data_IF_138241860883
#
_entry.id   IF_138241860883
#
_cell.length_a   1.000
_cell.length_b   1.000
_cell.length_c   1.000
_cell.angle_alpha   90.00
_cell.angle_beta   90.00
_cell.angle_gamma   90.00
#
_symmetry.space_group_name_H-M   'P 1'
#
loop_
_entity.id
_entity.type
_entity.pdbx_description
1 polymer ?
#
# COMPACT_ATOMS: atom_id res chain seq x y z
N UNK A 1 -31.42 -1.00 -13.69
CA UNK A 1 -31.40 -0.55 -12.28
C UNK A 1 -29.74 -0.19 -12.74
N UNK A 2 -29.63 0.83 -12.31
CA UNK A 2 -28.50 1.09 -11.89
C UNK A 2 -27.82 1.15 -10.36
N UNK A 3 -27.14 0.00 -10.09
CA UNK A 3 -26.04 -0.31 -8.90
C UNK A 3 -25.38 0.64 -8.72
N UNK A 4 -25.21 1.58 -7.75
CA UNK A 4 -24.16 2.80 -7.25
C UNK A 4 -22.44 1.28 -6.94
N UNK A 5 -21.74 1.87 -7.33
CA UNK A 5 -20.14 1.47 -7.20
C UNK A 5 -19.27 1.68 -7.39
N UNK A 6 -18.16 1.09 -6.87
CA UNK A 6 -16.84 2.23 -7.37
C UNK A 6 -16.77 1.73 -8.82
N UNK A 7 -16.09 3.04 -9.55
CA UNK A 7 -16.11 3.43 -11.19
C UNK A 7 -15.07 2.81 -11.56
N UNK A 8 -15.00 1.60 -12.45
CA UNK A 8 -14.28 0.90 -13.09
C UNK A 8 -12.57 1.25 -13.12
N UNK A 9 -12.73 2.25 -13.86
CA UNK A 9 -11.11 2.96 -13.52
C UNK A 9 -10.60 2.93 -12.29
N UNK A 10 -10.76 3.34 -11.59
CA UNK A 10 -10.87 3.41 -9.43
C UNK A 10 -10.54 2.00 -9.27
N UNK A 11 -11.18 0.79 -9.50
CA UNK A 11 -11.23 -0.36 -9.62
C UNK A 11 -9.68 -0.80 -10.16
N UNK A 12 -9.34 -0.76 -11.24
CA UNK A 12 -8.21 -0.88 -11.92
C UNK A 12 -7.32 -0.13 -11.46
N UNK A 13 -6.89 0.81 -11.03
CA UNK A 13 -5.69 1.65 -10.28
C UNK A 13 -6.19 1.13 -8.65
N UNK A 14 -6.63 0.66 -7.93
CA UNK A 14 -6.46 -0.05 -7.08
C UNK A 14 -6.31 -1.34 -6.96
N UNK A 15 -6.91 -2.22 -8.08
CA UNK A 15 -6.47 -3.39 -7.59
C UNK A 15 -4.71 -3.76 -8.12
N UNK A 16 -4.13 -2.55 -8.68
CA UNK A 16 -2.77 -2.99 -9.03
C UNK A 16 -2.18 -1.55 -8.22
N UNK A 17 -0.74 -2.42 -7.78
CA UNK A 17 -0.19 -1.33 -6.77
C UNK A 17 0.52 -0.38 -7.28
N UNK A 18 1.11 -0.98 -8.32
CA UNK A 18 2.44 0.21 -9.09
C UNK A 18 1.16 1.38 -10.20
N UNK A 19 -0.10 1.28 -10.31
CA UNK A 19 -0.67 2.40 -10.68
C UNK A 19 -1.69 2.83 -9.94
N UNK A 20 -1.78 2.36 -8.56
CA UNK A 20 -1.73 3.07 -7.13
C UNK A 20 -0.95 3.93 -7.05
N UNK A 21 -0.18 3.40 -7.11
CA UNK A 21 1.62 4.47 -6.65
C UNK A 21 1.44 5.36 -7.22
N UNK A 22 1.55 5.03 -9.17
CA UNK A 22 1.76 6.24 -9.54
C UNK A 22 0.46 7.33 -9.70
N UNK A 23 -0.70 6.92 -9.49
CA UNK A 23 -1.84 8.01 -9.37
C UNK A 23 -1.47 8.41 -7.91
N UNK A 24 -1.17 8.24 -6.56
CA UNK A 24 -0.51 8.41 -5.51
C UNK A 24 0.46 9.59 -5.80
N UNK A 25 1.78 9.56 -6.19
CA UNK A 25 2.37 10.45 -6.52
C UNK A 25 1.47 11.57 -7.28
N UNK A 26 1.05 11.72 -8.69
CA UNK A 26 0.70 12.37 -9.21
C UNK A 26 -0.47 13.12 -8.17
N UNK A 27 -1.57 12.74 -7.37
CA UNK A 27 -2.35 13.35 -6.45
C UNK A 27 -1.46 13.66 -4.72
N UNK A 28 -0.45 13.69 -4.92
CA UNK A 28 0.39 14.17 -3.76
C UNK A 28 0.43 13.43 -2.30
N UNK A 29 -0.23 12.11 -2.38
CA UNK A 29 -0.30 11.28 -1.56
C UNK A 29 1.07 10.98 -0.85
N UNK A 30 0.60 10.87 0.44
CA UNK A 30 2.04 10.43 0.77
C UNK A 30 2.26 8.92 0.95
N UNK A 31 3.59 8.47 0.49
CA UNK A 31 3.58 6.43 -0.05
C UNK A 31 5.15 6.64 -0.14
N UNK A 32 5.31 5.51 0.41
CA UNK A 32 6.69 5.15 0.33
C UNK A 32 7.32 5.16 -1.02
N UNK A 33 8.30 5.46 -1.47
CA UNK A 33 9.09 5.51 -2.95
C UNK A 33 9.09 4.10 -3.68
N UNK A 34 8.83 3.96 -4.59
CA UNK A 34 8.36 2.67 -5.56
C UNK A 34 9.05 2.73 -7.07
N UNK A 35 9.63 1.79 -7.62
CA UNK A 35 9.48 1.70 -8.80
C UNK A 35 9.33 0.24 -9.54
N UNK A 36 8.45 0.54 -10.68
CA UNK A 36 8.18 -0.54 -11.27
C UNK A 36 9.80 -0.98 -12.02
N UNK A 37 9.48 -2.80 -12.28
CA UNK A 37 10.31 -3.29 -12.65
C UNK A 37 10.38 -4.41 -13.64
N UNK A 38 11.18 -4.35 -14.43
CA UNK A 38 10.31 -5.81 -15.33
C UNK A 38 11.59 -7.31 -15.26
N UNK A 39 12.76 -7.08 -14.87
CA UNK A 39 13.33 -8.25 -14.73
C UNK A 39 14.48 -7.91 -13.23
N UNK A 40 15.08 -9.16 -12.60
CA UNK A 40 16.17 -9.03 -11.95
C UNK A 40 17.15 -7.83 -12.05
N UNK A 41 17.35 -7.47 -12.99
CA UNK A 41 18.67 -6.40 -13.32
C UNK A 41 18.26 -5.24 -12.84
N UNK A 42 17.19 -5.19 -13.15
CA UNK A 42 16.30 -3.72 -12.76
C UNK A 42 15.91 -3.78 -11.69
N UNK A 43 15.25 -4.67 -10.50
CA UNK A 43 15.19 -4.65 -9.58
C UNK A 43 16.25 -4.39 -8.77
N UNK A 44 17.43 -5.07 -8.85
CA UNK A 44 18.48 -4.50 -8.63
C UNK A 44 18.95 -3.35 -8.49
N UNK A 45 18.39 -2.60 -9.24
CA UNK A 45 19.12 -0.84 -9.89
C UNK A 45 18.25 -0.31 -8.92
N UNK A 46 16.66 -0.52 -8.83
CA UNK A 46 16.03 0.53 -8.09
C UNK A 46 16.11 -0.07 -6.61
N UNK A 47 16.70 -1.08 -6.41
CA UNK A 47 16.84 -1.69 -4.86
C UNK A 47 18.21 -0.51 -4.33
N UNK A 48 19.25 -0.54 -5.12
CA UNK A 48 20.39 0.31 -5.13
C UNK A 48 19.77 2.02 -4.52
N UNK A 49 18.97 2.72 -5.71
CA UNK A 49 18.34 3.90 -5.50
C UNK A 49 17.65 4.23 -4.76
N UNK A 50 17.27 3.55 -4.16
CA UNK A 50 15.94 3.32 -3.02
C UNK A 50 16.72 3.21 -1.88
N UNK A 51 17.94 2.50 -1.78
CA UNK A 51 18.83 1.97 -0.46
C UNK A 51 17.89 1.05 0.41
N UNK A 52 18.73 0.15 0.72
CA UNK A 52 18.27 -0.81 1.67
C UNK A 52 17.88 -0.87 2.89
N UNK A 53 17.21 -1.36 3.26
CA UNK A 53 15.93 -2.44 3.17
C UNK A 53 14.98 -1.61 1.99
N UNK A 54 14.58 -2.77 1.19
CA UNK A 54 13.24 -2.30 0.09
C UNK A 54 12.58 -3.70 0.21
N UNK A 55 11.19 -3.00 0.11
CA UNK A 55 10.27 -4.28 -0.27
C UNK A 55 10.14 -4.40 -1.30
N UNK A 56 10.04 -5.76 -2.36
CA UNK A 56 9.89 -6.72 -3.53
C UNK A 56 8.30 -6.88 -3.53
N UNK A 57 7.27 -6.47 -4.30
CA UNK A 57 6.08 -7.01 -4.16
C UNK A 57 5.39 -7.05 -5.19
N UNK A 58 4.50 -8.20 -5.38
CA UNK A 58 3.82 -8.26 -6.64
C UNK A 58 2.71 -7.61 -6.46
N UNK A 59 1.90 -6.63 -7.65
CA UNK A 59 1.14 -5.93 -7.75
C UNK A 59 -0.42 -6.15 -8.04
N UNK A 60 -0.36 -7.51 -8.43
CA UNK A 60 -2.21 -7.89 -8.44
C UNK A 60 -2.49 -9.11 -7.58
N UNK A 61 -2.18 -8.63 -5.93
CA UNK A 61 -1.80 -9.67 -5.01
C UNK A 61 -2.78 -9.05 -3.42
N UNK A 62 -3.04 -9.97 -2.99
CA UNK A 62 -3.38 -9.81 -1.53
C UNK A 62 -2.89 -10.82 -0.48
N UNK A 63 -2.83 -10.20 0.84
CA UNK A 63 -2.72 -11.15 1.97
C UNK A 63 -1.44 -11.57 2.19
N UNK A 64 -0.47 -10.21 1.67
CA UNK A 64 0.90 -9.99 1.82
C UNK A 64 1.71 -11.39 0.40
N UNK A 65 0.73 -11.98 0.14
CA UNK A 65 1.56 -13.10 -0.92
C UNK A 65 2.21 -12.31 -1.89
N UNK A 66 3.99 -13.36 -2.40
CA UNK A 66 4.52 -12.48 -3.02
C UNK A 66 5.45 -11.20 -2.98
N UNK A 67 5.30 -10.76 -1.79
CA UNK A 67 6.19 -9.75 -0.99
C UNK A 67 7.22 -10.69 0.02
N UNK A 68 8.50 -9.90 -0.26
CA UNK A 68 9.74 -9.92 0.12
C UNK A 68 10.28 -8.67 0.69
N UNK A 69 10.80 -8.68 2.19
CA UNK A 69 11.91 -7.50 2.61
C UNK A 69 13.17 -7.81 2.23
N UNK A 70 13.70 -7.31 1.34
CA UNK A 70 15.14 -7.35 0.79
C UNK A 70 16.55 -6.34 1.74
N UNK A 71 16.79 -7.07 2.75
CA UNK A 71 18.22 -6.51 3.22
C UNK A 71 19.23 -6.24 2.40
N UNK A 72 19.93 -6.76 1.33
CA UNK A 72 20.72 -6.78 0.71
C UNK A 72 20.79 -7.14 -0.37
N UNK A 73 21.82 -6.80 -1.81
CA UNK A 73 21.62 -7.18 -2.88
C UNK A 73 21.56 -9.14 -3.46
N UNK A 74 21.70 -9.47 -2.62
CA UNK A 74 22.06 -11.38 -3.10
C UNK A 74 20.73 -11.75 -2.54
N UNK A 75 19.14 -10.87 -2.32
CA UNK A 75 18.34 -11.45 -1.71
C UNK A 75 17.08 -10.80 -3.27
N UNK A 76 17.40 -10.16 -3.87
CA UNK A 76 16.69 -9.25 -4.94
C UNK A 76 16.23 -10.28 -5.91
N UNK A 77 17.21 -11.26 -6.58
CA UNK A 77 16.87 -12.22 -7.50
C UNK A 77 15.81 -13.09 -7.26
N UNK A 78 15.80 -13.91 -6.14
CA UNK A 78 14.51 -14.60 -5.43
C UNK A 78 13.50 -13.58 -5.25
N UNK A 79 13.42 -12.64 -4.63
CA UNK A 79 12.47 -12.05 -3.98
C UNK A 79 11.93 -11.31 -5.14
N UNK A 80 12.22 -11.17 -6.66
CA UNK A 80 11.96 -10.64 -7.55
C UNK A 80 10.81 -11.76 -8.41
N UNK A 81 11.78 -12.90 -8.34
CA UNK A 81 10.90 -14.60 -8.66
C UNK A 81 9.78 -14.85 -7.94
N UNK A 82 9.58 -14.35 -6.77
CA UNK A 82 8.44 -14.92 -5.74
C UNK A 82 7.33 -13.59 -5.79
N UNK A 83 7.47 -12.64 -6.16
CA UNK A 83 6.68 -11.92 -6.84
C UNK A 83 6.33 -11.77 -7.75
N UNK A 84 7.07 -11.95 -9.01
CA UNK A 84 6.53 -12.49 -10.59
C UNK A 84 5.94 -13.64 -10.59
N UNK A 85 5.96 -14.88 -9.71
CA UNK A 85 5.44 -15.90 -10.19
C UNK A 85 4.00 -16.10 -9.51
N UNK A 86 3.05 -16.30 -10.58
CA UNK A 86 1.52 -16.34 -10.63
C UNK A 86 0.92 -14.82 -10.58
N UNK A 87 1.68 -13.55 -11.24
CA UNK A 87 1.39 -12.46 -11.30
C UNK A 87 1.09 -12.48 -12.51
N UNK A 88 -0.43 -12.10 -12.99
CA UNK A 88 -0.77 -12.00 -14.43
C UNK A 88 -0.03 -10.72 -14.85
N UNK A 89 0.95 -9.76 -13.95
CA UNK A 89 1.84 -9.04 -14.80
C UNK A 89 2.71 -9.05 -15.40
N UNK A 90 3.78 -8.46 -16.36
CA UNK A 90 5.17 -8.41 -16.57
C UNK A 90 5.85 -7.55 -15.75
N UNK A 91 5.54 -7.27 -14.85
CA UNK A 91 6.45 -6.52 -14.13
C UNK A 91 5.77 -6.54 -12.27
N UNK A 92 6.94 -6.16 -11.75
CA UNK A 92 6.78 -6.20 -10.04
C UNK A 92 6.90 -4.05 -9.22
N UNK A 93 6.40 -4.25 -8.39
CA UNK A 93 7.02 -3.06 -7.42
C UNK A 93 8.23 -3.34 -6.46
N UNK A 94 9.19 -2.40 -6.77
CA UNK A 94 10.28 -2.26 -5.70
C UNK A 94 10.09 -1.53 -5.04
N UNK A 95 9.73 -0.74 -3.53
CA UNK A 95 9.30 0.19 -2.73
C UNK A 95 9.95 -0.25 -1.84
N UNK A 96 10.94 1.06 -1.35
CA UNK A 96 11.50 2.03 -0.20
C UNK A 96 10.92 0.86 1.25
N UNK A 97 11.48 0.36 1.68
CA UNK A 97 11.33 -0.10 3.25
C UNK A 97 10.65 0.67 4.60
N UNK A 98 9.31 1.22 4.78
CA UNK A 98 8.98 1.91 6.15
C UNK A 98 9.11 1.52 7.25
N UNK A 99 10.10 2.53 7.97
CA UNK A 99 9.80 1.74 9.50
C UNK A 99 8.51 3.03 10.04
N UNK A 100 8.27 2.38 10.89
CA UNK A 100 7.06 3.25 12.05
C UNK A 100 6.04 1.52 12.30
N UNK A 101 4.93 2.54 13.04
CA UNK A 101 3.63 1.49 13.21
C UNK A 101 2.39 1.46 12.02
N UNK A 102 2.45 0.10 11.84
CA UNK A 102 1.38 -0.17 10.61
C UNK A 102 0.11 -0.52 11.57
N UNK A 103 -0.86 0.84 10.73
CA UNK A 103 -2.47 0.89 11.48
C UNK A 103 -3.49 -0.09 10.08
N UNK A 104 -4.38 -0.28 10.60
CA UNK A 104 -5.56 -0.17 9.75
C UNK A 104 -6.19 0.92 9.17
N UNK A 105 -6.77 1.05 8.15
CA UNK A 105 -7.42 2.14 7.89
C UNK A 105 -9.18 2.23 7.11
N UNK A 106 -10.09 1.65 7.82
CA UNK A 106 -11.51 1.64 7.44
C UNK A 106 -11.99 2.95 6.90
N UNK A 107 -12.76 3.00 5.92
CA UNK A 107 -13.43 4.43 5.18
C UNK A 107 -14.92 3.56 4.83
N UNK A 108 -15.75 4.65 4.50
CA UNK A 108 -16.93 4.94 2.94
C UNK A 108 -16.52 6.11 2.61
N UNK A 109 -17.13 6.03 1.18
CA UNK A 109 -16.81 7.28 0.35
C UNK A 109 -17.88 7.28 -0.72
N UNK A 110 -18.50 8.57 -0.60
CA UNK A 110 -19.89 8.54 -1.43
C UNK A 110 -19.59 10.62 -1.71
N UNK A 111 -19.85 10.19 -3.04
CA UNK A 111 -19.56 12.24 -4.27
C UNK A 111 -18.15 11.92 -4.28
N UNK A 112 -17.22 11.05 -4.09
CA UNK A 112 -15.75 11.16 -4.06
C UNK A 112 -15.43 11.95 -2.64
N UNK A 113 -15.84 12.09 -1.86
CA UNK A 113 -15.87 11.93 -0.05
C UNK A 113 -15.53 11.03 0.59
N UNK A 114 -14.30 11.20 1.58
CA UNK A 114 -14.62 10.43 2.72
C UNK A 114 -15.90 10.72 3.18
N UNK A 115 -16.82 9.64 3.73
CA UNK A 115 -17.55 10.35 4.65
C UNK A 115 -17.52 9.70 6.07
N UNK A 116 -17.00 8.59 6.03
CA UNK A 116 -16.60 8.28 7.42
C UNK A 116 -14.92 7.48 7.37
N UNK A 117 -14.43 7.46 8.42
CA UNK A 117 -12.89 6.77 8.76
C UNK A 117 -12.90 6.24 9.98
N UNK A 118 -11.70 4.91 9.78
CA UNK A 118 -12.05 4.55 11.20
C UNK A 118 -10.34 4.13 11.15
N UNK A 119 -9.65 4.61 11.72
CA UNK A 119 -7.89 4.20 12.20
C UNK A 119 -8.58 2.93 12.92
N UNK A 120 -7.78 1.77 13.24
CA UNK A 120 -7.30 1.35 13.96
C UNK A 120 -6.36 0.07 13.70
N UNK A 121 -5.77 -0.46 14.99
CA UNK A 121 -4.67 -1.01 15.41
C UNK A 121 -4.87 -2.22 14.85
N UNK A 122 -3.24 -2.58 14.00
CA UNK A 122 -3.03 -4.16 13.52
C UNK A 122 -2.49 -4.85 14.21
N UNK A 123 -2.92 -6.16 14.83
CA UNK A 123 -2.03 -6.85 15.62
C UNK A 123 -1.71 -8.07 14.47
N UNK A 124 -0.37 -8.35 14.31
CA UNK A 124 0.23 -8.68 13.22
C UNK A 124 1.38 -9.76 13.71
N UNK A 125 0.76 -11.03 13.33
CA UNK A 125 1.33 -12.47 13.82
C UNK A 125 2.93 -12.37 12.28
N UNK A 126 4.25 -12.45 13.22
CA UNK A 126 5.18 -12.46 12.23
C UNK A 126 5.79 -13.52 12.36
N UNK A 127 5.68 -14.80 11.20
CA UNK A 127 6.22 -15.86 10.79
C UNK A 127 7.79 -15.47 10.20
N UNK A 128 8.22 -16.76 10.09
CA UNK A 128 9.71 -16.69 9.39
C UNK A 128 9.58 -16.02 8.17
N UNK A 129 8.57 -16.40 7.15
CA UNK A 129 8.24 -16.25 5.75
C UNK A 129 6.62 -15.18 6.07
N UNK A 130 6.15 -15.11 6.77
CA UNK A 130 4.99 -14.80 6.52
C UNK A 130 4.84 -13.33 7.77
N UNK A 131 3.37 -12.40 7.39
CA UNK A 131 2.97 -11.65 7.83
C UNK A 131 1.30 -11.58 8.03
N UNK A 132 1.12 -12.22 8.86
CA UNK A 132 -0.51 -11.91 8.72
C UNK A 132 -0.98 -11.51 10.38
N UNK A 133 -2.38 -10.56 9.88
CA UNK A 133 -3.09 -10.16 10.32
C UNK A 133 -3.88 -10.95 11.51
N UNK A 134 -3.94 -10.42 13.04
CA UNK A 134 -4.75 -11.71 14.12
C UNK A 134 -5.53 -11.18 14.64
N UNK A 135 -5.78 -10.05 14.31
CA UNK A 135 -6.78 -9.06 14.81
C UNK A 135 -6.72 -7.53 14.90
N UNK A 136 -8.10 -7.22 15.01
CA UNK A 136 -8.05 -5.63 15.05
C UNK A 136 -8.00 -4.89 15.90
N UNK A 137 -8.01 -3.89 16.88
CA UNK A 137 -8.21 -3.13 17.91
C UNK A 137 -8.56 -1.44 17.68
N UNK A 138 -10.15 -1.12 17.58
CA UNK A 138 -10.51 -0.02 17.36
C UNK A 138 -10.96 1.00 18.93
N UNK A 139 -11.46 1.81 18.64
CA UNK A 139 -10.15 2.87 17.72
C UNK A 139 -8.69 2.91 17.88
N UNK A 140 -7.86 3.46 17.05
CA UNK A 140 -6.45 3.51 16.82
C UNK A 140 -6.59 4.85 18.02
N UNK A 141 -5.53 4.81 19.24
CA UNK A 141 -5.31 5.61 20.23
C UNK A 141 -4.40 6.83 19.43
N UNK A 142 -4.40 7.76 18.68
CA UNK A 142 -3.56 8.80 18.26
C UNK A 142 -4.21 10.27 18.70
N UNK A 143 -2.88 11.52 18.39
CA UNK A 143 -3.39 12.41 18.98
C UNK A 143 -4.32 12.95 17.55
N UNK A 144 -5.15 14.12 18.13
CA UNK A 144 -5.81 15.15 16.87
C UNK A 144 -4.72 15.41 15.91
N UNK A 145 -3.91 15.65 15.70
CA UNK A 145 -3.06 16.21 14.54
C UNK A 145 -2.95 15.20 13.84
N UNK A 146 -2.37 13.60 14.72
CA UNK A 146 -2.33 12.72 13.66
C UNK A 146 -3.36 12.32 12.95
N UNK A 147 -4.84 12.11 13.54
CA UNK A 147 -5.69 11.90 12.49
C UNK A 147 -5.99 12.41 11.75
N UNK A 148 -6.03 13.81 12.34
CA UNK A 148 -6.17 14.60 10.54
C UNK A 148 -5.55 14.46 9.65
N UNK A 149 -4.24 14.56 9.83
CA UNK A 149 -3.13 14.11 8.74
C UNK A 149 -3.56 12.65 8.06
N UNK A 150 -3.85 11.46 8.99
CA UNK A 150 -4.15 10.66 8.21
C UNK A 150 -5.57 10.82 7.40
N UNK A 151 -6.84 11.66 7.88
CA UNK A 151 -8.06 11.55 7.25
C UNK A 151 -7.57 12.44 5.77
N UNK A 152 -6.75 13.52 6.00
CA UNK A 152 -6.34 14.17 4.69
C UNK A 152 -5.67 13.40 3.70
N UNK A 153 -4.61 12.25 4.11
CA UNK A 153 -3.83 11.17 3.05
C UNK A 153 -5.12 10.47 2.46
N UNK A 154 -5.80 9.89 3.47
CA UNK A 154 -7.14 8.54 3.25
C UNK A 154 -8.13 9.77 2.02
N UNK A 155 -8.20 11.13 1.90
CA UNK A 155 -8.87 12.02 1.30
C UNK A 155 -7.85 12.37 -0.20
N UNK A 156 -7.14 12.36 -0.15
CA UNK A 156 -6.17 12.48 -1.80
C UNK A 156 -5.89 11.04 -2.31
N UNK A 157 -6.01 10.65 -1.04
CA UNK A 157 -6.30 8.96 -2.11
C UNK A 157 -7.45 8.55 -2.61
N UNK A 158 -8.73 9.07 -2.26
CA UNK A 158 -9.60 9.17 -2.84
C UNK A 158 -10.00 9.56 -3.81
N UNK A 159 -9.42 11.05 -3.85
CA UNK A 159 -9.19 11.56 -4.88
C UNK A 159 -8.44 11.41 -6.34
N UNK A 160 -7.24 10.82 -5.91
CA UNK A 160 -5.89 10.55 -6.83
C UNK A 160 -6.55 9.15 -7.56
N UNK A 161 -7.30 8.15 -6.52
CA UNK A 161 -8.14 7.00 -7.41
C UNK A 161 -9.07 7.19 -7.87
N UNK A 162 -9.79 8.08 -7.77
CA UNK A 162 -11.05 7.89 -8.58
C UNK A 162 -12.20 7.19 -7.72
N UNK A 163 -11.86 6.80 -6.46
CA UNK A 163 -12.54 5.97 -5.70
C UNK A 163 -14.31 7.07 -5.59
N UNK A 164 -15.35 6.20 -5.46
CA UNK A 164 -16.57 6.41 -4.93
C UNK A 164 -17.12 5.29 -4.98
N UNK A 165 -18.54 6.01 -4.10
CA UNK A 165 -19.62 5.14 -4.09
C UNK A 165 -19.16 3.79 -3.39
N UNK A 166 -18.17 3.60 -3.30
CA UNK A 166 -17.42 2.52 -1.74
C UNK A 166 -16.85 2.16 -0.78
N UNK A 167 -16.56 1.03 0.01
CA UNK A 167 -15.79 1.21 1.09
C UNK A 167 -14.42 1.29 0.46
N UNK A 168 -13.43 1.61 1.35
CA UNK A 168 -11.64 1.88 1.65
C UNK A 168 -11.30 1.01 2.39
N UNK A 169 -10.18 0.08 2.63
CA UNK A 169 -9.69 -0.27 3.35
C UNK A 169 -8.14 0.10 2.72
N UNK A 170 -7.43 0.49 3.89
CA UNK A 170 -5.99 1.27 3.87
C UNK A 170 -4.87 0.28 4.67
N UNK A 171 -3.47 0.43 4.39
CA UNK A 171 -2.34 -0.24 5.16
C UNK A 171 -1.78 0.97 5.30
N UNK A 172 -1.74 1.84 6.57
CA UNK A 172 -1.23 3.38 6.74
C UNK A 172 -0.04 3.01 8.17
N UNK A 173 1.10 3.16 7.10
CA UNK A 173 2.20 3.18 7.80
C UNK A 173 2.28 5.12 9.07
N UNK A 174 2.55 4.88 10.25
CA UNK A 174 2.81 6.03 10.94
C UNK A 174 3.78 6.36 11.91
N UNK A 175 4.75 7.44 11.60
CA UNK A 175 5.95 7.82 12.41
C UNK A 175 6.06 9.00 13.61
N UNK A 176 5.57 9.04 14.55
CA UNK A 176 4.67 10.55 15.28
C UNK A 176 4.24 11.18 14.58
N UNK A 177 3.92 11.95 14.15
CA UNK A 177 2.89 12.72 12.88
C UNK A 177 3.27 12.59 11.66
N UNK A 178 3.87 11.99 11.15
CA UNK A 178 3.88 11.07 9.19
C UNK A 178 3.50 9.80 9.30
N UNK A 179 2.96 10.28 8.60
CA UNK A 179 1.52 9.10 7.42
C UNK A 179 1.84 8.51 6.41
N UNK A 180 1.82 7.63 5.91
CA UNK A 180 2.04 7.23 4.13
C UNK A 180 1.21 6.15 4.35
#
# INVERSE_FOLDING_TARGET
MHLSGIPYEAAEILTDKAKMKDAFRQGGVSAADGMRVRSAEEAQKAAEQLGYPVVVKRVDSSGSRGITVVEHSGQIEEAYENARNGSARDYVLVEKFLRGTEIGVDGFVQNHKLVFLAPHTKFVYRGAHTTVPVGHAFPYGCSGALREEIARQMQLAVTASGADQCSVNADVFVDGEKVW
#
